data_IF_229988514386
#
_entry.id   IF_229988514386
#
_cell.length_a   1.000
_cell.length_b   1.000
_cell.length_c   1.000
_cell.angle_alpha   90.00
_cell.angle_beta   90.00
_cell.angle_gamma   90.00
#
_symmetry.space_group_name_H-M   'P 1'
#
loop_
_entity.id
_entity.type
_entity.pdbx_description
1 polymer ?
#
# COMPACT_ATOMS: atom_id res chain seq x y z
N UNK A 1 3.22 -0.49 28.85
CA UNK A 1 3.60 -1.49 28.20
C UNK A 1 3.03 -3.06 28.45
N UNK A 2 1.65 -2.81 28.78
CA UNK A 2 1.29 -4.18 28.76
C UNK A 2 2.06 -5.79 27.72
N UNK A 3 2.76 -6.66 28.42
CA UNK A 3 3.55 -7.53 27.58
C UNK A 3 2.51 -8.29 26.74
N UNK A 4 2.66 -8.78 25.88
CA UNK A 4 1.47 -9.57 25.19
C UNK A 4 1.15 -10.69 25.72
N UNK A 5 -0.75 -11.28 25.65
CA UNK A 5 -1.29 -11.95 26.45
C UNK A 5 -0.71 -13.82 25.48
N UNK A 6 -0.02 -14.16 26.46
CA UNK A 6 0.48 -15.30 26.04
C UNK A 6 -0.44 -16.04 26.24
N UNK A 7 -0.97 -16.78 25.18
CA UNK A 7 -2.00 -17.93 24.57
C UNK A 7 -1.47 -19.23 25.22
N UNK A 8 -1.54 -19.93 26.26
CA UNK A 8 -0.87 -21.38 26.45
C UNK A 8 -2.25 -22.16 25.58
N UNK A 9 -1.86 -22.32 24.38
CA UNK A 9 -2.40 -23.66 23.69
C UNK A 9 -2.78 -25.10 23.91
N UNK A 10 -2.06 -25.06 25.34
CA UNK A 10 -2.24 -26.71 25.55
C UNK A 10 -2.30 -27.99 24.40
N UNK A 11 -3.34 -28.39 24.58
CA UNK A 11 -3.40 -29.63 23.45
C UNK A 11 -3.84 -28.91 22.15
N UNK A 12 -4.20 -28.23 22.00
CA UNK A 12 -4.45 -27.31 21.02
C UNK A 12 -3.61 -26.32 19.61
N UNK A 13 -2.42 -26.43 20.18
CA UNK A 13 -1.35 -26.44 19.05
C UNK A 13 -1.28 -26.52 18.26
N UNK A 14 -1.33 -27.83 18.28
CA UNK A 14 -0.77 -28.98 16.74
C UNK A 14 -2.66 -28.78 15.73
N UNK A 15 -3.86 -28.60 16.26
CA UNK A 15 -4.69 -28.10 15.35
C UNK A 15 -4.43 -26.74 14.99
N UNK A 16 -4.46 -25.84 15.63
CA UNK A 16 -4.12 -24.49 15.04
C UNK A 16 -2.81 -24.36 14.37
N UNK A 17 -1.97 -24.95 14.67
CA UNK A 17 -0.71 -25.19 13.80
C UNK A 17 -1.19 -25.48 12.43
N UNK A 18 -2.13 -26.53 12.06
CA UNK A 18 -2.11 -27.06 10.82
C UNK A 18 -2.97 -26.46 10.14
N UNK A 19 -4.02 -25.76 10.84
CA UNK A 19 -5.27 -24.59 10.47
C UNK A 19 -4.12 -23.49 9.68
N UNK A 20 -3.57 -22.94 10.28
CA UNK A 20 -2.31 -22.07 10.14
C UNK A 20 -1.51 -22.19 8.96
N UNK A 21 -0.83 -23.35 9.27
CA UNK A 21 0.29 -23.91 7.94
C UNK A 21 -0.98 -24.13 6.57
N UNK A 22 -1.94 -24.75 6.91
CA UNK A 22 -3.17 -24.87 5.31
C UNK A 22 -3.42 -23.45 4.58
N UNK A 23 -3.39 -22.21 4.89
CA UNK A 23 -3.86 -20.90 4.88
C UNK A 23 -2.86 -21.11 3.60
N UNK A 24 -1.54 -20.80 3.66
CA UNK A 24 -0.19 -20.29 2.97
C UNK A 24 -0.42 -21.68 2.03
N UNK A 25 -0.25 -22.62 2.46
CA UNK A 25 -0.05 -23.69 1.48
C UNK A 25 -1.31 -23.89 0.86
N UNK A 26 -2.59 -23.68 0.72
CA UNK A 26 -3.46 -23.59 -0.37
C UNK A 26 -3.00 -22.14 -1.32
N UNK A 27 -2.64 -21.02 -0.45
CA UNK A 27 -2.71 -20.03 -1.52
C UNK A 27 -1.53 -20.21 -2.43
N UNK A 28 0.00 -20.37 -1.83
CA UNK A 28 1.33 -20.89 -2.70
C UNK A 28 1.44 -22.24 -3.36
N UNK A 29 0.69 -23.32 -2.88
CA UNK A 29 0.47 -24.87 -3.13
C UNK A 29 0.67 -25.06 -4.96
N UNK A 30 -1.15 -24.25 -5.21
CA UNK A 30 -1.31 -24.18 -6.92
C UNK A 30 0.04 -23.66 -7.68
N UNK A 31 0.26 -22.10 -7.27
CA UNK A 31 1.02 -21.48 -7.78
C UNK A 31 2.84 -22.46 -8.24
N UNK A 32 3.08 -22.74 -7.17
CA UNK A 32 4.43 -23.75 -6.77
C UNK A 32 4.22 -25.08 -7.69
N UNK A 33 2.97 -25.42 -7.81
CA UNK A 33 3.22 -26.61 -8.75
C UNK A 33 3.12 -26.75 -9.82
N UNK A 34 2.09 -25.61 -10.76
CA UNK A 34 1.79 -24.73 -11.66
C UNK A 34 3.47 -24.67 -12.81
N UNK A 35 4.31 -23.73 -11.70
CA UNK A 35 5.31 -22.95 -11.95
C UNK A 35 6.58 -24.56 -11.78
N UNK A 36 6.57 -25.41 -11.40
CA UNK A 36 7.30 -26.41 -11.12
C UNK A 36 6.92 -27.60 -12.62
N UNK A 37 5.78 -27.75 -12.84
CA UNK A 37 5.24 -28.24 -13.97
C UNK A 37 5.80 -27.65 -15.51
N UNK A 38 5.95 -26.01 -14.99
CA UNK A 38 6.00 -25.45 -16.35
C UNK A 38 7.92 -25.70 -16.61
N UNK A 39 8.62 -25.78 -15.42
CA UNK A 39 10.10 -25.99 -15.82
C UNK A 39 10.14 -27.61 -15.99
N UNK A 40 9.43 -28.30 -15.70
CA UNK A 40 9.33 -30.11 -16.36
C UNK A 40 9.32 -30.60 -17.47
N UNK A 41 7.77 -29.83 -17.89
CA UNK A 41 7.39 -30.16 -18.90
C UNK A 41 7.82 -29.08 -20.38
N UNK A 42 9.38 -28.25 -20.17
CA UNK A 42 9.28 -27.49 -21.40
C UNK A 42 10.29 -28.80 -21.75
N UNK A 43 9.75 -29.41 -22.95
CA UNK A 43 10.80 -29.20 -23.94
C UNK A 43 11.20 -28.62 -25.05
N UNK A 44 10.81 -27.41 -24.57
CA UNK A 44 11.89 -26.35 -25.46
C UNK A 44 12.79 -25.60 -24.12
N UNK A 45 14.00 -25.55 -24.81
CA UNK A 45 15.05 -24.71 -24.61
C UNK A 45 14.66 -23.23 -24.29
N UNK A 46 13.83 -22.91 -23.05
CA UNK A 46 13.33 -21.53 -22.79
C UNK A 46 15.02 -20.91 -22.73
N UNK A 47 15.86 -19.85 -24.16
CA UNK A 47 16.96 -19.29 -23.08
C UNK A 47 16.51 -17.67 -22.71
N UNK A 48 16.53 -18.11 -21.44
CA UNK A 48 16.28 -16.88 -20.52
C UNK A 48 16.91 -15.77 -21.25
N UNK A 49 16.74 -14.78 -21.72
CA UNK A 49 17.33 -13.57 -21.97
C UNK A 49 17.58 -13.12 -20.52
N UNK A 50 18.42 -12.93 -20.13
CA UNK A 50 18.92 -11.96 -18.93
C UNK A 50 18.79 -10.41 -18.86
N UNK A 51 18.69 -10.38 -20.33
CA UNK A 51 18.93 -8.75 -20.42
C UNK A 51 17.18 -8.07 -20.64
N UNK A 52 16.45 -9.14 -21.07
CA UNK A 52 15.01 -8.90 -21.28
C UNK A 52 14.56 -8.55 -19.44
N UNK A 53 14.29 -9.41 -18.72
CA UNK A 53 14.55 -10.21 -17.56
C UNK A 53 15.22 -8.75 -16.41
N UNK A 54 16.35 -8.25 -16.49
CA UNK A 54 16.68 -6.90 -15.73
C UNK A 54 15.99 -5.62 -16.81
N UNK A 55 15.90 -5.51 -17.38
CA UNK A 55 14.73 -4.25 -17.97
C UNK A 55 13.81 -4.39 -17.92
N UNK A 56 13.10 -5.65 -17.89
CA UNK A 56 11.39 -5.61 -17.15
C UNK A 56 11.51 -5.42 -15.88
N UNK A 57 12.28 -5.89 -14.60
CA UNK A 57 12.39 -5.30 -13.23
C UNK A 57 12.64 -4.15 -13.16
N UNK A 58 13.69 -3.41 -13.72
CA UNK A 58 14.17 -1.82 -13.62
C UNK A 58 12.76 -1.20 -14.28
N UNK A 59 11.70 -1.70 -15.79
CA UNK A 59 10.50 -1.18 -15.28
C UNK A 59 9.49 -0.90 -14.24
N UNK A 60 9.45 -2.43 -13.88
CA UNK A 60 8.53 -2.65 -12.83
C UNK A 60 8.89 -1.74 -11.61
N UNK A 61 9.96 -2.09 -11.30
CA UNK A 61 10.51 -0.71 -9.71
C UNK A 61 10.47 -0.09 -10.35
N UNK A 62 10.43 1.45 -11.48
CA UNK A 62 10.41 2.86 -11.77
C UNK A 62 9.06 2.68 -11.59
N UNK A 63 8.25 2.29 -12.25
CA UNK A 63 6.58 2.49 -12.30
C UNK A 63 6.31 2.54 -10.73
N UNK A 64 6.59 1.20 -10.16
CA UNK A 64 6.16 1.23 -8.48
C UNK A 64 6.81 2.22 -7.80
N UNK A 65 7.79 2.75 -7.81
CA UNK A 65 8.54 3.69 -6.80
C UNK A 65 7.46 5.13 -7.51
N UNK A 66 7.36 5.22 -8.70
CA UNK A 66 6.71 6.43 -9.41
C UNK A 66 5.14 6.04 -8.57
N UNK A 67 4.64 5.40 -9.05
CA UNK A 67 3.03 4.94 -7.83
C UNK A 67 3.33 5.24 -6.83
N UNK A 68 4.30 4.78 -6.13
CA UNK A 68 4.46 5.21 -4.44
C UNK A 68 4.60 6.04 -4.11
N UNK A 69 5.31 7.09 -4.90
CA UNK A 69 5.62 8.55 -4.62
C UNK A 69 4.11 9.17 -4.36
N UNK A 70 3.73 9.27 -5.97
CA UNK A 70 1.83 9.93 -6.28
C UNK A 70 1.24 9.74 -5.21
N UNK A 71 1.15 8.25 -4.98
CA UNK A 71 0.37 7.94 -3.72
C UNK A 71 0.48 8.05 -2.51
N UNK A 72 1.54 8.17 -2.07
CA UNK A 72 2.00 9.21 -0.48
C UNK A 72 1.87 10.47 -0.58
N UNK A 73 2.50 11.45 -1.64
CA UNK A 73 1.97 12.63 -1.84
C UNK A 73 0.59 13.14 -1.26
N UNK A 74 0.11 12.31 -2.77
CA UNK A 74 -1.75 12.50 -2.36
C UNK A 74 -2.27 11.96 -1.16
N UNK A 75 -1.85 11.34 -0.66
CA UNK A 75 -2.57 11.10 0.98
C UNK A 75 -1.70 11.86 1.85
N UNK A 76 -0.82 12.64 1.92
CA UNK A 76 -0.49 12.87 2.68
C UNK A 76 -1.90 14.07 3.02
N UNK A 77 -2.49 15.07 2.55
CA UNK A 77 -3.01 16.18 2.81
C UNK A 77 -4.14 15.80 3.33
N UNK A 78 -4.73 14.32 2.95
CA UNK A 78 -6.06 13.41 3.60
C UNK A 78 -5.34 13.13 4.71
N UNK A 79 -4.52 12.44 5.10
CA UNK A 79 -4.23 11.90 6.10
C UNK A 79 -4.06 12.82 7.37
N UNK A 80 -3.33 13.95 6.50
CA UNK A 80 -3.17 15.23 8.15
C UNK A 80 -4.41 15.31 8.31
N UNK A 81 -5.69 15.92 7.24
CA UNK A 81 -6.41 16.50 7.63
C UNK A 81 -7.43 15.71 8.48
N UNK A 82 -7.60 14.13 8.32
CA UNK A 82 -8.42 13.03 8.65
C UNK A 82 -7.83 13.29 10.33
N UNK A 83 -6.26 13.06 10.55
CA UNK A 83 -5.53 13.16 11.54
C UNK A 83 -5.71 14.09 13.08
N UNK A 84 -6.16 15.82 12.27
CA UNK A 84 -6.42 16.64 13.29
C UNK A 84 -7.35 17.53 13.23
N UNK A 85 -8.20 17.27 12.56
CA UNK A 85 -9.47 17.90 12.91
C UNK A 85 -10.67 16.91 12.89
N UNK A 86 -10.98 15.75 13.54
CA UNK A 86 -11.86 15.02 13.97
C UNK A 86 -13.20 15.75 13.31
N UNK A 87 -14.20 15.25 12.48
CA UNK A 87 -15.32 16.07 12.32
C UNK A 87 -15.77 14.93 11.09
N UNK A 88 -17.11 14.92 11.16
CA UNK A 88 -18.16 14.33 10.46
C UNK A 88 -17.73 14.42 8.92
N UNK A 89 -17.27 14.84 8.49
CA UNK A 89 -16.38 15.25 6.98
C UNK A 89 -15.50 14.27 6.97
N UNK A 90 -14.46 14.47 7.98
CA UNK A 90 -12.89 13.87 7.97
C UNK A 90 -13.16 12.46 8.29
N UNK A 91 -14.66 11.96 8.94
CA UNK A 91 -14.48 10.32 9.07
C UNK A 91 -15.14 9.97 7.66
N UNK A 92 -15.80 10.81 6.78
CA UNK A 92 -16.78 10.16 5.72
C UNK A 92 -15.50 10.48 4.61
N UNK A 93 -14.76 11.03 4.69
CA UNK A 93 -13.50 10.87 3.66
C UNK A 93 -12.68 9.98 3.93
N UNK A 94 -12.39 9.35 5.20
CA UNK A 94 -11.89 8.51 5.09
C UNK A 94 -12.68 6.78 5.40
N UNK A 95 -13.65 6.98 5.80
CA UNK A 95 -14.62 5.89 5.05
C UNK A 95 -14.28 5.76 3.84
N UNK A 96 -15.12 7.06 2.78
CA UNK A 96 -14.91 6.94 0.87
C UNK A 96 -13.48 6.33 0.75
N UNK A 97 -12.57 6.54 1.30
CA UNK A 97 -11.27 5.80 0.94
C UNK A 97 -11.20 4.54 0.69
N UNK A 98 -11.77 4.15 2.01
CA UNK A 98 -11.74 2.40 2.21
C UNK A 98 -13.05 2.24 1.43
N UNK A 99 -13.67 2.43 1.03
CA UNK A 99 -14.57 1.75 -0.12
C UNK A 99 -14.14 1.75 -0.97
N UNK A 100 -13.22 2.69 -1.93
CA UNK A 100 -12.11 2.46 -2.66
C UNK A 100 -11.59 1.39 -2.74
N UNK A 101 -11.38 1.14 -1.76
CA UNK A 101 -10.30 -0.28 -1.42
C UNK A 101 -10.87 -1.36 -1.69
N UNK A 102 -12.12 -1.33 -1.16
CA UNK A 102 -12.77 -2.45 -1.39
C UNK A 102 -13.62 -2.96 -3.00
N UNK A 103 -12.89 -2.47 -3.90
CA UNK A 103 -13.31 -2.88 -5.01
C UNK A 103 -11.91 -3.83 -5.54
N UNK A 104 -12.72 -4.83 -6.23
CA UNK A 104 -11.65 -6.05 -6.49
C UNK A 104 -10.62 -5.38 -7.90
N UNK A 105 -9.13 -5.31 -7.42
CA UNK A 105 -8.41 -4.79 -8.41
C UNK A 105 -8.71 -5.11 -9.91
N UNK A 106 -9.08 -6.23 -10.67
CA UNK A 106 -9.65 -6.91 -11.56
C UNK A 106 -10.84 -5.88 -12.29
N UNK A 107 -11.61 -5.20 -11.56
CA UNK A 107 -12.90 -4.82 -11.89
C UNK A 107 -12.05 -3.46 -12.50
N UNK A 108 -11.26 -2.84 -11.32
CA UNK A 108 -10.56 -1.50 -11.41
C UNK A 108 -9.65 -1.36 -12.72
N UNK A 109 -9.14 -2.23 -12.96
CA UNK A 109 -8.25 -2.45 -14.17
C UNK A 109 -9.21 -2.50 -15.32
N UNK A 110 -10.29 -3.03 -15.68
CA UNK A 110 -11.30 -3.02 -16.72
C UNK A 110 -11.74 -1.81 -16.93
N UNK A 111 -12.13 -1.09 -15.55
CA UNK A 111 -12.73 0.11 -15.83
C UNK A 111 -11.39 1.56 -16.38
N UNK A 112 -10.52 0.89 -15.82
CA UNK A 112 -9.39 2.18 -16.28
C UNK A 112 -9.33 1.75 -17.72
N UNK A 113 -8.62 0.58 -18.21
CA UNK A 113 -8.24 0.24 -19.84
C UNK A 113 -10.22 0.71 -20.41
N UNK A 114 -11.05 0.43 -20.12
CA UNK A 114 -12.62 0.73 -20.78
C UNK A 114 -12.33 2.47 -20.93
N UNK A 115 -11.92 3.28 -19.87
CA UNK A 115 -12.30 4.72 -19.77
C UNK A 115 -11.02 5.34 -20.79
N UNK A 116 -9.46 4.87 -20.28
CA UNK A 116 -8.55 5.27 -21.15
C UNK A 116 -8.92 4.88 -22.74
N UNK A 117 -9.53 4.03 -23.55
CA UNK A 117 -9.32 3.51 -24.40
C UNK A 117 -10.58 4.21 -25.12
N UNK A 118 -11.51 5.11 -24.05
CA UNK A 118 -12.82 5.88 -25.10
C UNK A 118 -12.73 7.37 -24.80
N UNK A 119 -11.88 7.48 -24.00
CA UNK A 119 -11.63 9.10 -23.68
C UNK A 119 -10.57 9.29 -24.16
N UNK A 120 -9.45 9.05 -23.53
CA UNK A 120 -7.92 9.02 -24.04
C UNK A 120 -7.41 7.95 -24.89
N UNK A 121 -7.57 7.84 -26.14
CA UNK A 121 -6.99 6.52 -26.83
C UNK A 121 -5.67 6.64 -26.81
N UNK A 122 -5.05 8.09 -26.78
CA UNK A 122 -3.67 8.14 -26.23
C UNK A 122 -2.42 7.78 -25.29
N UNK A 123 -3.71 7.35 -24.34
CA UNK A 123 -3.00 7.79 -22.91
C UNK A 123 -2.40 5.87 -22.43
N UNK A 124 -3.96 5.29 -23.40
CA UNK A 124 -3.90 3.45 -23.28
C UNK A 124 -2.74 2.38 -23.12
N UNK A 125 -1.84 3.29 -23.92
CA UNK A 125 -0.33 2.99 -24.24
C UNK A 125 0.14 3.17 -23.54
N UNK A 126 0.45 4.15 -22.41
CA UNK A 126 1.64 4.73 -21.73
C UNK A 126 1.10 4.44 -19.95
N UNK A 127 2.77 4.31 -19.79
CA UNK A 127 2.68 3.76 -18.18
C UNK A 127 1.88 4.21 -17.23
N UNK A 128 1.35 5.76 -17.80
CA UNK A 128 0.71 6.77 -16.85
C UNK A 128 -0.51 6.13 -16.39
N UNK A 129 -1.20 5.37 -17.64
CA UNK A 129 -2.86 4.67 -16.50
C UNK A 129 -2.71 3.42 -15.64
N UNK A 130 -1.43 3.01 -15.58
CA UNK A 130 -0.46 1.74 -15.18
C UNK A 130 -0.33 2.27 -13.77
N UNK A 131 0.31 3.21 -13.43
CA UNK A 131 0.57 4.21 -12.16
C UNK A 131 -0.72 4.84 -11.96
N UNK A 132 -1.53 5.43 -12.49
CA UNK A 132 -2.83 5.92 -11.82
C UNK A 132 -3.62 4.51 -11.36
N UNK A 133 -3.64 3.61 -12.08
CA UNK A 133 -4.30 2.60 -11.58
C UNK A 133 -3.87 1.91 -10.14
N UNK A 134 -2.05 2.16 -10.05
CA UNK A 134 -1.67 1.89 -8.71
C UNK A 134 -1.82 3.05 -7.97
N UNK A 135 -1.86 3.95 -7.94
CA UNK A 135 -2.05 5.34 -6.63
C UNK A 135 -3.58 5.07 -6.44
N UNK A 136 -4.33 4.65 -7.86
CA UNK A 136 -5.68 4.68 -7.29
C UNK A 136 -6.02 3.08 -6.16
N UNK A 137 -5.29 2.31 -6.19
CA UNK A 137 -5.15 0.84 -5.28
C UNK A 137 -4.96 0.84 -3.88
N UNK A 138 -3.39 1.90 -4.05
CA UNK A 138 -2.35 2.00 -2.89
C UNK A 138 -2.76 2.82 -1.91
N UNK A 139 -3.53 4.30 -2.62
CA UNK A 139 -4.02 5.28 -2.32
C UNK A 139 -4.60 5.01 -0.49
N UNK A 140 -5.86 3.95 -0.16
CA UNK A 140 -5.93 3.69 0.93
C UNK A 140 -4.74 3.39 2.04
N UNK A 141 -4.05 2.69 1.64
CA UNK A 141 -3.08 1.92 2.42
C UNK A 141 -2.16 2.92 2.90
N UNK A 142 -1.56 3.71 1.94
CA UNK A 142 -0.72 5.11 1.96
C UNK A 142 -1.26 6.17 2.87
N UNK A 143 -2.90 6.18 3.05
CA UNK A 143 -3.89 6.92 3.92
C UNK A 143 -3.66 6.62 5.30
N UNK A 144 -3.93 4.92 5.24
CA UNK A 144 -3.79 4.56 6.60
C UNK A 144 -2.78 4.17 7.36
N UNK A 145 -1.48 4.29 6.75
CA UNK A 145 -0.38 3.96 7.31
C UNK A 145 0.12 5.34 7.37
N UNK A 146 0.09 6.50 6.98
CA UNK A 146 0.41 8.18 7.20
C UNK A 146 -0.21 8.34 8.68
N UNK A 147 -1.49 7.98 8.63
CA UNK A 147 -2.45 8.32 9.90
C UNK A 147 -2.09 7.53 11.18
N UNK A 148 -1.28 6.56 10.83
CA UNK A 148 -0.69 5.71 12.34
C UNK A 148 0.63 7.06 12.58
N UNK A 149 1.60 7.35 11.78
CA UNK A 149 2.35 7.90 11.90
C UNK A 149 2.40 8.91 12.17
N UNK A 150 1.46 9.47 12.04
CA UNK A 150 0.61 11.49 12.21
C UNK A 150 0.08 10.80 13.92
N UNK A 151 -0.25 9.99 13.93
CA UNK A 151 -0.92 10.18 15.18
C UNK A 151 0.12 9.61 16.99
N UNK A 152 1.26 9.17 16.36
CA UNK A 152 2.33 8.70 17.23
C UNK A 152 3.04 10.37 17.55
N UNK A 153 3.27 11.06 15.79
CA UNK A 153 3.26 12.95 16.82
C UNK A 153 1.90 13.74 17.25
N UNK A 154 1.79 13.29 18.85
CA UNK A 154 0.80 13.95 19.40
C UNK A 154 0.74 15.65 19.40
N UNK A 155 -0.96 15.60 19.02
CA UNK A 155 -0.80 16.99 18.74
C UNK A 155 -0.67 18.44 19.69
N UNK A 156 0.16 17.59 21.23
CA UNK A 156 0.79 18.38 22.29
C UNK A 156 2.20 19.05 21.71
N UNK A 157 2.82 18.38 21.12
CA UNK A 157 4.18 18.65 20.88
C UNK A 157 4.04 19.92 19.68
N UNK A 158 2.85 19.64 18.90
CA UNK A 158 2.81 20.75 18.11
C UNK A 158 1.87 22.46 18.80
N UNK A 159 1.16 21.74 20.18
CA UNK A 159 1.25 22.61 20.72
C UNK A 159 1.98 23.50 21.44
N UNK A 160 2.71 22.59 22.52
CA UNK A 160 3.76 22.90 22.90
C UNK A 160 5.00 23.74 22.07
N UNK A 161 5.30 23.47 20.86
CA UNK A 161 6.03 24.04 19.65
C UNK A 161 5.50 25.15 19.35
N UNK A 162 4.28 25.99 18.96
CA UNK A 162 3.06 27.09 19.28
C UNK A 162 3.38 27.84 20.03
N UNK A 163 3.64 26.87 21.52
CA UNK A 163 3.65 27.93 22.89
C UNK A 163 4.79 28.95 22.42
N UNK A 164 5.99 28.00 22.11
CA UNK A 164 7.38 28.56 22.25
C UNK A 164 7.99 29.48 20.90
N UNK A 165 6.64 30.07 20.22
CA UNK A 165 6.37 30.72 19.03
C UNK A 165 7.22 30.27 17.86
N UNK A 166 7.17 28.93 17.69
CA UNK A 166 7.73 28.17 16.05
C UNK A 166 6.56 27.96 15.60
N UNK A 167 6.59 27.90 14.37
CA UNK A 167 6.07 28.59 13.24
C UNK A 167 5.55 27.11 12.71
N UNK A 168 4.13 27.03 11.91
CA UNK A 168 3.78 25.72 11.70
C UNK A 168 4.93 24.83 10.85
N UNK A 169 5.48 25.58 9.70
CA UNK A 169 6.30 24.82 8.88
C UNK A 169 7.92 24.45 9.36
N UNK A 170 7.99 25.09 10.53
CA UNK A 170 9.32 24.87 11.37
C UNK A 170 8.66 23.91 12.30
N UNK A 171 7.47 23.68 12.85
CA UNK A 171 7.08 22.60 13.71
C UNK A 171 7.46 21.29 12.76
N UNK A 172 6.82 21.43 12.00
CA UNK A 172 6.17 20.07 10.77
C UNK A 172 7.27 19.90 10.54
N UNK A 173 8.32 20.28 10.15
CA UNK A 173 9.85 20.27 9.60
C UNK A 173 10.86 19.35 10.76
N UNK A 174 10.60 19.82 11.93
CA UNK A 174 11.37 19.46 13.10
C UNK A 174 11.19 18.54 14.00
N UNK A 175 9.54 18.97 14.06
CA UNK A 175 9.31 17.82 15.41
C UNK A 175 8.30 16.53 15.07
N UNK A 176 7.11 17.26 13.82
CA UNK A 176 6.07 15.90 13.19
C UNK A 176 7.20 15.35 12.37
N UNK A 177 7.75 15.37 11.29
CA UNK A 177 8.01 15.13 10.67
C UNK A 177 9.17 13.56 11.20
N UNK A 178 10.64 14.21 11.77
CA UNK A 178 10.97 13.14 12.79
C UNK A 178 10.32 12.30 13.48
N UNK A 179 9.00 12.54 14.21
CA UNK A 179 9.10 11.51 14.73
C UNK A 179 7.45 10.92 14.11
N UNK A 180 7.35 11.47 12.88
CA UNK A 180 6.37 10.53 11.94
C UNK A 180 6.76 9.27 10.99
N UNK A 181 8.08 9.43 11.03
CA UNK A 181 8.69 8.42 9.82
C UNK A 181 9.27 7.54 10.55
N UNK A 182 9.37 7.10 11.62
CA UNK A 182 10.06 5.46 12.05
C UNK A 182 8.28 5.01 12.39
N UNK A 183 7.09 5.41 11.96
CA UNK A 183 6.21 4.41 11.80
C UNK A 183 5.58 4.93 10.39
#
# INVERSE_FOLDING_TARGET
DRPPARLQLGRWHLPVMVVALSVPLLALGPTLVMTARGLTNTGRTVTTDWGQVGSALGSTAGYALAAAAIATAVAFPVSWWVGRRPSLRSVLTERAVWVAHAIPSAILALSLVYLATRLAPALYKMPVVLVAAYVILFLPLAVGYQRVGLEASRQLYDDVAASLGSRPARTFARVTLPLALPG
#
